data_IF_602898040012
#
_entry.id   IF_602898040012
#
_cell.length_a   1.000
_cell.length_b   1.000
_cell.length_c   1.000
_cell.angle_alpha   90.00
_cell.angle_beta   90.00
_cell.angle_gamma   90.00
#
_symmetry.space_group_name_H-M   'P 1'
#
loop_
_entity.id
_entity.type
_entity.pdbx_description
1 polymer ?
#
# COMPACT_ATOMS: atom_id res chain seq x y z
N UNK A 1 -42.48 46.46 -36.55
CA UNK A 1 -41.15 45.81 -36.91
C UNK A 1 -40.46 45.50 -35.84
N UNK A 2 -40.42 44.20 -35.08
CA UNK A 2 -40.01 43.64 -34.37
C UNK A 2 -39.00 42.71 -34.52
N UNK A 3 -37.36 42.98 -34.38
CA UNK A 3 -36.38 42.31 -34.29
C UNK A 3 -36.32 41.22 -33.58
N UNK A 4 -36.64 39.85 -33.71
CA UNK A 4 -36.15 38.37 -33.03
C UNK A 4 -34.63 38.53 -33.02
N UNK A 5 -33.85 38.79 -32.03
CA UNK A 5 -32.74 38.01 -31.87
C UNK A 5 -32.57 36.46 -31.26
N UNK A 6 -31.69 35.50 -32.40
CA UNK A 6 -32.16 34.48 -31.64
C UNK A 6 -30.42 34.11 -30.92
N UNK A 7 -30.59 33.60 -29.56
CA UNK A 7 -28.99 33.47 -28.93
C UNK A 7 -28.90 31.67 -29.38
N UNK A 8 -27.71 31.67 -29.94
CA UNK A 8 -27.24 30.42 -30.02
C UNK A 8 -26.36 29.89 -28.55
N UNK A 9 -27.39 29.15 -27.74
CA UNK A 9 -26.37 28.31 -26.88
C UNK A 9 -25.49 27.45 -27.09
N UNK A 10 -24.17 27.68 -27.16
CA UNK A 10 -23.23 26.57 -27.46
C UNK A 10 -23.15 25.52 -26.18
N UNK A 11 -23.48 24.33 -26.38
CA UNK A 11 -23.28 23.58 -25.40
C UNK A 11 -22.32 22.95 -25.78
N UNK A 12 -21.34 23.42 -24.57
CA UNK A 12 -20.16 22.92 -24.46
C UNK A 12 -20.28 21.22 -24.28
N UNK A 13 -19.82 19.98 -25.04
CA UNK A 13 -19.88 18.53 -24.92
C UNK A 13 -18.39 18.65 -24.15
N UNK A 14 -18.33 18.77 -22.83
CA UNK A 14 -17.47 18.51 -22.07
C UNK A 14 -17.01 16.99 -22.00
N UNK A 15 -16.28 16.55 -22.57
CA UNK A 15 -15.75 15.08 -22.40
C UNK A 15 -15.71 14.63 -21.74
N UNK A 16 -16.92 14.14 -21.07
CA UNK A 16 -16.27 13.17 -19.48
C UNK A 16 -15.82 11.82 -20.27
N UNK A 17 -14.04 11.96 -19.70
CA UNK A 17 -13.34 10.55 -20.16
C UNK A 17 -13.87 9.69 -18.93
N UNK A 18 -14.46 8.93 -19.76
CA UNK A 18 -15.19 7.63 -18.62
C UNK A 18 -14.15 7.03 -18.38
N UNK A 19 -13.86 7.05 -16.83
CA UNK A 19 -13.36 6.45 -16.01
C UNK A 19 -13.28 4.84 -16.41
N UNK A 20 -12.02 4.22 -17.25
CA UNK A 20 -12.43 2.85 -17.82
C UNK A 20 -12.69 1.83 -16.41
N UNK A 21 -13.59 1.10 -16.99
CA UNK A 21 -13.84 0.00 -16.03
C UNK A 21 -12.84 -1.05 -15.44
N UNK A 22 -13.44 -1.19 -14.07
CA UNK A 22 -11.70 -2.42 -14.03
C UNK A 22 -11.87 -3.86 -14.85
N UNK A 23 -10.80 -4.09 -15.36
CA UNK A 23 -10.81 -5.42 -16.48
C UNK A 23 -11.52 -6.44 -15.52
N UNK A 24 -12.24 -7.67 -16.59
CA UNK A 24 -13.03 -8.23 -16.19
C UNK A 24 -12.06 -9.80 -15.65
N UNK A 25 -12.15 -10.01 -14.56
CA UNK A 25 -11.21 -11.44 -14.06
C UNK A 25 -11.50 -12.57 -15.20
N UNK A 26 -10.43 -13.53 -15.12
CA UNK A 26 -10.16 -14.57 -15.92
C UNK A 26 -11.14 -15.76 -15.01
N UNK A 27 -12.31 -16.63 -16.02
CA UNK A 27 -13.19 -17.59 -15.27
C UNK A 27 -11.97 -18.36 -14.69
N UNK A 28 -11.10 -18.59 -14.64
CA UNK A 28 -10.15 -19.49 -13.79
C UNK A 28 -10.13 -19.16 -12.34
N UNK A 29 -10.23 -17.67 -12.03
CA UNK A 29 -10.42 -17.16 -10.66
C UNK A 29 -11.39 -17.09 -10.03
N UNK A 30 -12.83 -17.68 -10.69
CA UNK A 30 -14.26 -17.44 -10.21
C UNK A 30 -13.93 -18.85 -8.99
N UNK A 31 -13.51 -20.06 -8.97
CA UNK A 31 -13.13 -20.70 -7.81
C UNK A 31 -12.99 -20.08 -6.24
N UNK A 32 -12.51 -19.47 -6.78
CA UNK A 32 -11.44 -18.64 -5.33
C UNK A 32 -11.52 -17.89 -4.93
N UNK A 33 -12.96 -17.52 -5.57
CA UNK A 33 -13.44 -15.51 -4.72
C UNK A 33 -14.72 -16.31 -3.77
N UNK A 34 -14.93 -16.36 -2.81
CA UNK A 34 -15.22 -15.77 -1.81
C UNK A 34 -15.98 -14.70 -1.16
N UNK A 35 -17.45 -14.49 -1.09
CA UNK A 35 -18.30 -13.50 -0.37
C UNK A 35 -17.06 -12.15 -0.32
N UNK A 36 -17.02 -11.68 -1.88
CA UNK A 36 -15.92 -10.66 -2.25
C UNK A 36 -14.46 -10.44 -1.91
N UNK A 37 -14.06 -11.82 -1.93
CA UNK A 37 -12.63 -12.16 -1.38
C UNK A 37 -12.08 -12.01 -2.26
N UNK A 38 -10.47 -12.63 -2.49
CA UNK A 38 -10.38 -13.78 -2.98
C UNK A 38 -9.41 -14.67 -1.85
N UNK A 39 -9.18 -15.69 -2.02
CA UNK A 39 -8.64 -16.84 -1.51
C UNK A 39 -7.88 -17.65 -2.10
N UNK A 40 -6.68 -17.29 -2.28
CA UNK A 40 -5.51 -18.38 -3.39
C UNK A 40 -6.15 -19.78 -3.07
N UNK A 41 -5.85 -20.56 -1.84
CA UNK A 41 -6.39 -21.63 -1.69
C UNK A 41 -5.06 -22.76 -1.70
N UNK A 42 -5.00 -23.60 -2.62
CA UNK A 42 -4.16 -24.38 -3.07
C UNK A 42 -3.61 -23.95 -4.00
N UNK A 43 -3.74 -22.48 -4.41
CA UNK A 43 -3.22 -22.43 -5.66
C UNK A 43 -3.08 -22.39 -7.09
N UNK A 44 -4.03 -23.87 -7.26
CA UNK A 44 -4.84 -24.63 -8.35
C UNK A 44 -4.25 -23.50 -9.78
N UNK A 45 -5.12 -22.34 -9.67
CA UNK A 45 -4.72 -21.04 -10.74
C UNK A 45 -3.00 -21.01 -11.10
N UNK A 46 -1.67 -20.88 -10.53
CA UNK A 46 -0.87 -21.08 -10.71
C UNK A 46 -0.14 -21.99 -11.61
N UNK A 47 -0.78 -22.85 -12.10
CA UNK A 47 -0.21 -24.44 -12.55
C UNK A 47 0.45 -24.24 -14.03
N UNK A 48 -0.12 -23.47 -14.30
CA UNK A 48 0.16 -22.73 -15.60
C UNK A 48 1.57 -22.27 -15.89
N UNK A 49 2.27 -21.68 -14.55
CA UNK A 49 3.21 -21.12 -14.53
C UNK A 49 4.53 -21.88 -15.06
N UNK A 50 4.25 -23.55 -14.63
CA UNK A 50 5.20 -24.58 -14.49
C UNK A 50 5.59 -25.52 -15.04
N UNK A 51 6.72 -26.37 -15.59
CA UNK A 51 6.75 -27.09 -16.29
C UNK A 51 5.73 -28.50 -16.24
N UNK A 52 5.69 -28.95 -17.22
CA UNK A 52 4.45 -30.09 -17.63
C UNK A 52 2.71 -29.72 -17.12
N UNK A 53 2.54 -28.69 -17.06
CA UNK A 53 1.23 -28.24 -17.17
C UNK A 53 0.43 -28.57 -18.64
N UNK A 54 -1.06 -28.66 -18.62
CA UNK A 54 -1.25 -28.99 -19.59
C UNK A 54 -1.54 -27.23 -20.91
N UNK A 55 -1.58 -27.83 -21.83
CA UNK A 55 -2.28 -26.27 -22.73
C UNK A 55 -3.35 -25.53 -22.45
N UNK A 56 -4.06 -25.66 -21.58
CA UNK A 56 -5.19 -24.87 -20.92
C UNK A 56 -4.65 -24.24 -19.91
N UNK A 57 -3.99 -25.39 -19.01
CA UNK A 57 -3.46 -24.59 -17.46
C UNK A 57 -2.12 -23.48 -18.32
N UNK A 58 -1.48 -23.09 -18.99
CA UNK A 58 -0.53 -22.22 -19.42
C UNK A 58 -1.58 -21.47 -20.09
N UNK A 59 -2.57 -21.42 -20.79
CA UNK A 59 -3.47 -20.63 -21.44
C UNK A 59 -3.98 -19.43 -20.33
N UNK A 60 -4.51 -20.36 -19.05
CA UNK A 60 -5.14 -20.08 -18.37
C UNK A 60 -4.03 -19.12 -17.32
N UNK A 61 -3.08 -19.40 -17.57
CA UNK A 61 -2.04 -18.62 -16.43
C UNK A 61 -1.57 -17.21 -17.28
N UNK A 62 -1.62 -17.46 -18.82
CA UNK A 62 -1.22 -16.30 -19.68
C UNK A 62 -3.03 -15.22 -19.41
N UNK A 63 -3.82 -15.86 -19.25
CA UNK A 63 -4.93 -14.78 -18.57
C UNK A 63 -5.06 -14.28 -18.07
N UNK A 64 -4.51 -14.77 -16.57
CA UNK A 64 -3.90 -14.21 -15.37
C UNK A 64 -2.64 -13.22 -15.31
N UNK A 65 -1.79 -13.33 -15.92
CA UNK A 65 -0.83 -12.40 -16.16
C UNK A 65 -1.32 -10.80 -17.10
N UNK A 66 -2.16 -11.27 -18.22
CA UNK A 66 -2.63 -10.35 -18.92
C UNK A 66 -3.70 -9.53 -18.09
N UNK A 67 -4.93 -9.93 -17.25
CA UNK A 67 -5.18 -9.30 -16.70
C UNK A 67 -4.27 -8.20 -15.31
N UNK A 68 -3.64 -9.18 -14.40
CA UNK A 68 -2.57 -8.68 -13.75
C UNK A 68 -1.98 -7.06 -14.22
N UNK A 69 -1.50 -7.08 -15.59
CA UNK A 69 -0.96 -6.46 -16.26
C UNK A 69 -2.13 -5.11 -16.50
N UNK A 70 -3.65 -5.80 -17.13
CA UNK A 70 -4.52 -4.47 -17.28
C UNK A 70 -4.70 -3.95 -15.48
N UNK A 71 -5.14 -4.45 -14.70
CA UNK A 71 -5.09 -3.99 -13.25
C UNK A 71 -4.16 -2.46 -13.22
N UNK A 72 -2.76 -3.08 -13.54
CA UNK A 72 -1.86 -2.05 -13.70
C UNK A 72 -2.13 -1.11 -14.26
N UNK A 73 -2.18 -1.03 -15.11
CA UNK A 73 -2.79 0.08 -16.02
C UNK A 73 -4.06 0.97 -16.09
N UNK A 74 -5.09 0.30 -15.56
CA UNK A 74 -6.29 0.79 -14.79
C UNK A 74 -5.38 1.52 -13.64
N UNK A 75 -5.53 0.85 -12.70
CA UNK A 75 -4.61 1.83 -11.29
C UNK A 75 -3.97 3.25 -11.89
N UNK A 76 -3.15 2.96 -12.67
CA UNK A 76 -2.15 4.22 -13.02
C UNK A 76 -2.72 5.46 -13.92
N UNK A 77 -3.84 4.69 -14.52
CA UNK A 77 -5.30 5.82 -15.00
C UNK A 77 -5.72 6.45 -13.96
N UNK A 78 -6.08 5.52 -13.40
CA UNK A 78 -7.16 6.76 -12.02
C UNK A 78 -6.40 7.17 -11.47
N UNK A 79 -5.00 6.59 -10.57
CA UNK A 79 -4.17 7.65 -10.07
C UNK A 79 -3.32 8.84 -10.40
N UNK A 80 -3.60 8.66 -12.06
CA UNK A 80 -3.23 10.11 -13.15
C UNK A 80 -4.38 11.19 -12.60
N UNK A 81 -5.69 10.63 -12.90
CA UNK A 81 -7.03 11.78 -12.75
C UNK A 81 -7.28 12.07 -11.73
N UNK A 82 -6.72 11.18 -10.41
CA UNK A 82 -7.06 11.68 -9.20
C UNK A 82 -5.72 12.85 -8.87
N UNK A 83 -5.00 12.49 -8.98
CA UNK A 83 -3.46 13.79 -8.43
C UNK A 83 -3.71 15.05 -9.78
N UNK A 84 -3.99 14.65 -10.74
CA UNK A 84 -4.62 15.92 -12.22
C UNK A 84 -5.69 17.12 -11.13
N UNK A 85 -6.87 16.48 -10.31
CA UNK A 85 -7.65 17.03 -9.69
C UNK A 85 -6.71 17.61 -8.56
N UNK A 86 -5.74 17.12 -7.61
CA UNK A 86 -4.79 17.86 -7.24
C UNK A 86 -3.96 19.15 -7.39
N UNK A 87 -4.12 18.90 -8.85
CA UNK A 87 -3.37 20.07 -9.82
C UNK A 87 -1.57 19.37 -9.82
N UNK A 88 -1.78 17.75 -9.10
CA UNK A 88 -0.28 17.37 -9.19
C UNK A 88 -0.57 16.52 -10.74
N UNK A 89 1.09 16.82 -11.49
CA UNK A 89 1.23 16.01 -12.12
C UNK A 89 2.70 15.30 -12.22
N UNK A 90 2.07 13.85 -11.99
CA UNK A 90 3.06 13.00 -11.22
C UNK A 90 4.08 12.38 -12.93
N UNK A 91 5.78 12.69 -12.18
CA UNK A 91 6.44 12.56 -13.07
C UNK A 91 7.47 11.10 -12.94
N UNK A 92 6.72 10.27 -12.41
CA UNK A 92 7.36 8.75 -12.45
C UNK A 92 5.94 8.11 -12.60
N UNK A 93 6.61 6.74 -13.51
CA UNK A 93 5.59 5.73 -13.56
C UNK A 93 4.83 4.92 -12.30
N UNK A 94 3.64 4.69 -12.52
CA UNK A 94 2.86 4.35 -11.11
C UNK A 94 2.18 2.90 -11.55
N UNK A 95 2.23 2.04 -10.75
CA UNK A 95 2.04 0.66 -10.92
C UNK A 95 1.11 0.67 -8.98
N UNK A 96 0.62 1.38 -9.11
CA UNK A 96 0.02 1.58 -7.87
C UNK A 96 -1.73 2.76 -8.03
N UNK A 97 -2.41 2.26 -6.87
CA UNK A 97 -3.82 2.77 -6.54
C UNK A 97 -5.25 2.03 -6.91
N UNK A 98 -4.67 0.79 -6.32
CA UNK A 98 -5.91 -0.03 -6.71
C UNK A 98 -6.76 0.11 -5.98
N UNK A 99 -8.12 0.51 -7.19
CA UNK A 99 -9.61 0.64 -6.96
C UNK A 99 -10.25 -0.67 -6.44
N UNK A 100 -9.97 -1.81 -7.37
CA UNK A 100 -10.59 -2.88 -7.27
C UNK A 100 -9.79 -4.21 -6.54
N UNK A 101 -10.69 -4.73 -5.61
CA UNK A 101 -9.85 -5.18 -4.42
C UNK A 101 -9.48 -6.75 -4.81
N UNK A 102 -10.04 -7.58 -5.62
CA UNK A 102 -9.94 -8.37 -6.80
C UNK A 102 -7.98 -8.22 -7.78
N UNK A 103 -7.97 -7.50 -8.14
CA UNK A 103 -7.01 -6.25 -8.89
C UNK A 103 -5.66 -6.85 -8.13
N UNK A 104 -6.05 -5.87 -6.58
CA UNK A 104 -4.94 -5.64 -5.58
C UNK A 104 -4.62 -7.06 -4.81
N UNK A 105 -5.68 -7.97 -4.63
CA UNK A 105 -5.40 -9.33 -4.27
C UNK A 105 -4.57 -10.56 -5.07
N UNK A 106 -4.74 -10.21 -6.84
CA UNK A 106 -4.47 -10.83 -7.49
C UNK A 106 -3.03 -10.51 -7.61
N UNK A 107 -2.60 -9.11 -7.70
CA UNK A 107 -1.42 -9.00 -7.88
C UNK A 107 -0.06 -9.53 -6.81
N UNK A 108 -0.63 -9.50 -5.44
CA UNK A 108 -0.31 -9.75 -4.59
C UNK A 108 0.33 -11.46 -4.72
N UNK A 109 0.00 -12.36 -5.53
CA UNK A 109 -0.31 -13.57 -5.84
C UNK A 109 0.62 -14.31 -6.95
N UNK A 110 0.24 -13.15 -7.81
CA UNK A 110 0.93 -13.32 -9.63
C UNK A 110 2.32 -13.56 -9.35
N UNK A 111 2.90 -13.51 -8.43
CA UNK A 111 4.67 -13.68 -8.08
C UNK A 111 4.95 -15.09 -6.95
N UNK A 112 3.84 -15.48 -6.46
CA UNK A 112 4.07 -16.62 -6.11
C UNK A 112 4.64 -17.79 -6.29
N UNK A 113 4.51 -17.90 -7.68
CA UNK A 113 5.17 -19.29 -8.69
C UNK A 113 6.86 -18.93 -8.62
N UNK A 114 7.20 -17.14 -8.54
CA UNK A 114 8.56 -17.07 -8.88
C UNK A 114 9.86 -17.69 -8.12
N UNK A 115 10.85 -18.13 -8.56
CA UNK A 115 11.94 -18.64 -7.29
C UNK A 115 12.02 -20.24 -7.61
N UNK A 116 10.55 -21.27 -7.64
CA UNK A 116 10.53 -22.34 -7.47
C UNK A 116 10.27 -22.83 -8.91
N UNK A 117 11.37 -24.35 -8.96
CA UNK A 117 11.56 -24.92 -10.21
C UNK A 117 10.45 -25.51 -10.96
N UNK A 118 9.78 -26.52 -10.27
CA UNK A 118 8.69 -27.48 -10.36
C UNK A 118 7.41 -26.69 -9.18
N UNK A 119 6.59 -27.79 -10.04
CA UNK A 119 4.87 -27.71 -9.21
C UNK A 119 4.98 -28.04 -7.91
N UNK A 120 5.67 -29.62 -7.87
CA UNK A 120 5.97 -30.35 -6.62
C UNK A 120 6.56 -29.79 -5.77
N UNK A 121 7.70 -28.88 -5.74
CA UNK A 121 8.43 -27.88 -4.81
C UNK A 121 7.55 -26.98 -4.14
N UNK A 122 7.14 -26.54 -5.43
CA UNK A 122 5.75 -24.78 -5.05
C UNK A 122 4.57 -26.04 -3.82
N UNK A 123 4.65 -26.81 -4.13
CA UNK A 123 2.97 -27.63 -3.44
C UNK A 123 3.53 -27.95 -1.76
N UNK A 124 4.94 -28.58 -2.12
CA UNK A 124 5.55 -28.56 -0.49
C UNK A 124 5.81 -27.93 0.31
N UNK A 125 6.23 -26.72 -0.39
CA UNK A 125 6.10 -25.67 0.18
C UNK A 125 5.13 -24.90 0.43
N UNK A 126 3.71 -24.84 0.03
CA UNK A 126 2.71 -23.82 0.33
C UNK A 126 1.93 -25.01 1.93
N UNK A 127 2.33 -26.13 1.39
CA UNK A 127 1.54 -27.35 2.83
C UNK A 127 2.96 -27.35 3.55
N UNK A 128 4.18 -26.84 3.78
CA UNK A 128 4.93 -26.88 5.16
C UNK A 128 4.52 -25.19 5.44
N UNK A 129 4.14 -24.35 4.73
CA UNK A 129 3.89 -22.63 5.18
C UNK A 129 3.29 -22.79 5.83
N UNK A 130 1.93 -23.38 5.86
CA UNK A 130 0.42 -23.26 6.61
C UNK A 130 0.86 -23.12 7.88
N UNK A 131 0.97 -24.49 8.94
CA UNK A 131 1.39 -24.07 9.80
C UNK A 131 1.45 -23.17 10.62
N UNK A 132 2.81 -22.15 10.24
CA UNK A 132 3.42 -21.30 10.49
C UNK A 132 2.52 -20.00 10.80
N UNK A 133 2.09 -19.81 8.88
CA UNK A 133 1.25 -18.58 9.15
C UNK A 133 -0.35 -18.99 9.66
N UNK A 134 -0.88 -20.09 9.89
CA UNK A 134 -1.80 -19.39 10.53
C UNK A 134 -1.94 -19.51 11.49
N UNK A 135 -0.61 -20.17 12.67
CA UNK A 135 -0.35 -19.88 14.24
C UNK A 135 0.00 -18.67 14.08
N UNK A 136 0.47 -17.81 13.38
CA UNK A 136 0.67 -16.24 13.52
C UNK A 136 -0.55 -15.44 13.25
N UNK A 137 -1.13 -16.00 12.29
CA UNK A 137 -2.39 -15.41 11.45
C UNK A 137 -3.44 -15.30 12.87
N UNK A 138 -3.69 -16.41 13.81
CA UNK A 138 -4.01 -16.65 15.41
C UNK A 138 -3.93 -15.84 15.88
N UNK A 139 -2.97 -15.69 16.39
CA UNK A 139 -2.33 -14.35 17.48
C UNK A 139 -2.53 -13.06 16.91
N UNK A 140 -2.45 -12.46 16.03
CA UNK A 140 -3.23 -11.34 15.54
C UNK A 140 -4.38 -11.17 15.65
N UNK A 141 -5.52 -12.37 15.12
CA UNK A 141 -7.08 -12.44 15.33
C UNK A 141 -7.11 -12.07 17.08
N UNK A 142 -6.46 -12.59 17.64
CA UNK A 142 -6.90 -12.92 19.34
C UNK A 142 -6.48 -11.10 19.91
N UNK A 143 -5.26 -10.81 19.33
CA UNK A 143 -5.02 -9.58 20.03
C UNK A 143 -6.23 -8.68 19.34
N UNK A 144 -6.80 -8.57 17.93
CA UNK A 144 -7.57 -7.80 17.78
C UNK A 144 -9.05 -8.04 18.55
N UNK A 145 -9.72 -9.37 18.54
CA UNK A 145 -10.64 -9.62 19.16
C UNK A 145 -10.77 -9.37 20.52
N UNK A 146 -9.57 -9.25 21.23
CA UNK A 146 -9.09 -8.74 22.67
C UNK A 146 -9.42 -7.04 22.98
N UNK A 147 -9.54 -5.99 21.73
CA UNK A 147 -9.73 -4.85 21.92
C UNK A 147 -11.14 -4.92 21.83
N UNK A 148 -11.85 -5.14 20.67
CA UNK A 148 -13.04 -4.94 20.54
C UNK A 148 -14.41 -5.62 21.69
N UNK A 149 -13.62 -6.23 22.16
CA UNK A 149 -14.47 -7.03 23.58
C UNK A 149 -14.71 -5.73 24.76
N UNK A 150 -14.00 -4.53 24.82
CA UNK A 150 -13.91 -3.44 25.57
C UNK A 150 -15.32 -2.51 24.87
N UNK A 151 -16.32 -2.49 25.80
CA UNK A 151 -17.53 -2.44 25.26
C UNK A 151 -17.77 -0.35 24.53
N UNK A 152 -17.30 0.07 24.17
CA UNK A 152 -16.96 1.08 23.34
C UNK A 152 -16.42 1.56 22.06
N UNK A 153 -17.47 1.10 21.07
CA UNK A 153 -16.53 1.41 19.32
C UNK A 153 -16.02 3.00 19.33
N UNK A 154 -15.12 3.40 19.89
CA UNK A 154 -14.55 4.30 19.70
C UNK A 154 -13.58 5.06 18.76
N UNK A 155 -12.99 6.03 18.35
CA UNK A 155 -12.30 6.11 17.24
C UNK A 155 -10.88 5.24 17.55
N UNK A 156 -10.72 5.70 18.78
CA UNK A 156 -9.34 5.19 19.18
C UNK A 156 -9.33 3.65 19.01
N UNK A 157 -10.28 2.89 20.07
CA UNK A 157 -9.93 1.41 19.80
C UNK A 157 -10.27 0.78 18.37
N UNK A 158 -10.97 1.42 16.77
CA UNK A 158 -11.27 1.42 16.12
C UNK A 158 -9.69 1.20 15.20
N UNK A 159 -9.32 2.45 15.36
CA UNK A 159 -7.75 2.61 14.75
C UNK A 159 -6.62 1.74 15.17
N UNK A 160 -6.90 1.47 17.26
CA UNK A 160 -6.20 0.22 17.36
C UNK A 160 -6.18 -1.09 16.85
N UNK A 161 -7.29 -1.35 16.75
CA UNK A 161 -7.84 -3.09 15.99
C UNK A 161 -6.82 -3.16 14.82
N UNK A 162 -6.97 -1.80 13.55
CA UNK A 162 -6.36 -1.95 12.83
C UNK A 162 -4.87 -1.51 12.63
N UNK A 163 -4.66 -1.11 13.48
CA UNK A 163 -2.58 -1.07 13.71
C UNK A 163 -2.30 -2.10 14.20
N UNK A 164 -2.68 -2.83 15.05
CA UNK A 164 -2.10 -4.14 15.79
C UNK A 164 -2.28 -5.39 14.12
N UNK A 165 -2.62 -5.57 13.61
CA UNK A 165 -2.58 -6.05 12.14
C UNK A 165 -1.72 -5.53 11.19
N UNK A 166 -1.96 -4.13 10.83
CA UNK A 166 -1.22 -3.69 10.07
C UNK A 166 1.00 -3.74 10.49
N UNK A 167 0.61 -3.31 11.70
CA UNK A 167 2.54 -3.53 12.19
C UNK A 167 3.13 -4.89 12.36
N UNK A 168 1.47 -5.84 12.87
CA UNK A 168 2.23 -7.22 13.39
C UNK A 168 2.46 -7.72 11.76
N UNK A 169 1.93 -7.55 10.63
CA UNK A 169 2.39 -8.26 9.83
C UNK A 169 3.38 -7.52 8.81
N UNK A 170 4.11 -6.77 8.72
CA UNK A 170 5.10 -5.93 8.81
C UNK A 170 6.36 -5.65 9.73
N UNK A 171 5.65 -6.78 11.24
CA UNK A 171 6.86 -6.79 12.18
C UNK A 171 7.49 -7.93 11.90
N UNK A 172 7.71 -9.17 12.96
CA UNK A 172 8.52 -9.98 13.32
C UNK A 172 8.15 -11.25 11.44
N UNK A 173 7.84 -11.46 11.18
CA UNK A 173 7.07 -11.78 10.23
C UNK A 173 7.47 -11.32 8.75
N UNK A 174 7.59 -9.65 9.06
CA UNK A 174 7.78 -8.72 7.81
C UNK A 174 9.38 -9.26 7.63
N UNK A 175 9.91 -9.09 6.08
CA UNK A 175 10.63 -9.52 5.43
C UNK A 175 12.09 -9.88 5.70
N UNK A 176 12.35 -9.07 6.69
CA UNK A 176 13.54 -8.78 7.27
C UNK A 176 13.84 -9.86 8.06
N UNK A 177 13.13 -10.75 9.01
CA UNK A 177 12.67 -11.19 10.03
C UNK A 177 12.50 -13.03 9.53
N UNK A 178 11.72 -12.95 8.24
CA UNK A 178 11.54 -14.53 8.13
C UNK A 178 13.42 -15.39 8.13
N UNK A 179 14.38 -14.50 7.39
CA UNK A 179 15.44 -15.06 7.37
C UNK A 179 15.73 -16.16 8.56
N UNK A 180 16.09 -15.53 9.74
CA UNK A 180 16.47 -15.87 11.03
C UNK A 180 15.71 -17.31 11.43
N UNK A 181 14.65 -17.70 10.55
CA UNK A 181 13.43 -18.89 11.27
C UNK A 181 14.22 -20.22 10.58
N UNK A 182 14.98 -20.77 12.14
CA UNK A 182 15.67 -21.69 11.99
C UNK A 182 15.33 -22.91 12.31
N UNK A 183 15.60 -23.44 11.19
CA UNK A 183 15.69 -25.43 10.68
C UNK A 183 13.81 -25.10 9.75
N UNK A 184 13.70 -23.90 8.88
CA UNK A 184 12.94 -24.37 8.18
C UNK A 184 13.68 -23.89 6.74
N UNK A 185 13.17 -24.72 6.20
CA UNK A 185 13.93 -24.56 4.26
C UNK A 185 13.59 -23.77 3.51
N UNK A 186 14.54 -23.22 2.61
CA UNK A 186 14.43 -21.90 1.76
C UNK A 186 13.42 -21.96 0.43
N UNK A 187 12.63 -23.05 0.55
CA UNK A 187 11.24 -23.00 -0.64
C UNK A 187 10.31 -22.82 0.74
N UNK A 188 10.36 -23.44 2.21
CA UNK A 188 9.01 -23.15 2.56
C UNK A 188 9.05 -22.16 3.71
N UNK A 189 10.07 -20.91 3.53
CA UNK A 189 10.52 -19.54 3.96
C UNK A 189 9.89 -18.53 3.12
N UNK A 190 9.91 -18.81 1.30
CA UNK A 190 9.88 -17.93 0.29
C UNK A 190 8.37 -18.22 0.49
N UNK A 191 7.62 -19.28 0.63
CA UNK A 191 6.35 -19.04 0.88
C UNK A 191 5.60 -18.20 1.83
N UNK A 192 6.09 -18.33 2.83
CA UNK A 192 6.12 -18.18 3.86
C UNK A 192 6.15 -16.45 3.65
N UNK A 193 6.75 -15.91 3.28
CA UNK A 193 6.86 -14.69 3.06
C UNK A 193 6.05 -14.10 1.90
N UNK A 194 5.91 -15.13 1.14
CA UNK A 194 4.62 -15.06 -0.39
C UNK A 194 3.00 -15.15 0.47
N UNK A 195 3.06 -15.25 1.79
CA UNK A 195 1.46 -15.55 2.06
C UNK A 195 1.81 -14.15 3.06
N UNK A 196 2.96 -13.64 3.70
CA UNK A 196 3.03 -12.56 4.06
C UNK A 196 2.54 -11.65 3.94
N UNK A 197 3.18 -11.20 2.61
CA UNK A 197 3.21 -9.88 1.41
C UNK A 197 1.85 -9.78 1.30
N UNK A 198 0.94 -10.91 0.78
CA UNK A 198 -0.33 -10.79 0.46
C UNK A 198 -1.21 -10.33 1.66
N UNK A 199 -1.15 -10.88 3.09
CA UNK A 199 -1.77 -10.68 4.04
C UNK A 199 -1.85 -9.50 4.44
N UNK A 200 -0.69 -8.89 4.54
CA UNK A 200 -0.19 -7.38 5.15
C UNK A 200 -0.65 -6.15 3.96
N UNK A 201 -0.99 -6.88 2.90
CA UNK A 201 -1.29 -5.88 1.43
C UNK A 201 -3.07 -5.73 1.86
N UNK A 202 -3.67 -7.11 1.93
CA UNK A 202 -4.85 -7.12 1.90
C UNK A 202 -5.12 -6.06 3.17
N UNK A 203 -4.47 -6.10 3.87
CA UNK A 203 -5.00 -5.56 5.63
C UNK A 203 -4.55 -3.82 4.90
N UNK A 204 -3.39 -3.72 4.56
CA UNK A 204 -3.23 -2.24 3.62
C UNK A 204 -4.40 -1.53 2.85
N UNK A 205 -4.66 -2.38 2.00
CA UNK A 205 -5.89 -1.89 1.19
C UNK A 205 -7.47 -2.33 1.47
N UNK A 206 -7.79 -2.88 2.86
CA UNK A 206 -9.16 -2.67 4.35
C UNK A 206 -9.02 -1.43 5.25
N UNK A 207 -7.31 -1.12 5.22
CA UNK A 207 -7.16 0.12 6.00
C UNK A 207 -7.05 1.40 5.45
N UNK A 208 -6.79 1.60 4.04
CA UNK A 208 -6.46 2.53 3.11
C UNK A 208 -8.21 3.00 2.70
N UNK A 209 -9.13 1.87 2.84
CA UNK A 209 -10.63 2.21 2.16
C UNK A 209 -11.23 2.81 3.99
N UNK A 210 -10.99 2.05 4.73
CA UNK A 210 -11.12 2.68 5.99
C UNK A 210 -11.18 4.23 6.49
N UNK A 211 -9.67 4.60 6.23
CA UNK A 211 -8.83 5.81 6.38
C UNK A 211 -9.32 7.18 5.32
N UNK A 212 -9.46 6.40 4.26
CA UNK A 212 -10.47 7.43 3.68
C UNK A 212 -11.71 8.14 3.41
N UNK A 213 -12.59 6.81 4.03
CA UNK A 213 -13.80 6.70 4.50
C UNK A 213 -14.14 7.64 5.98
N UNK A 214 -13.00 7.73 6.58
CA UNK A 214 -12.95 8.40 7.77
C UNK A 214 -12.79 9.71 7.62
N UNK A 215 -11.85 10.13 6.82
CA UNK A 215 -11.42 11.70 6.79
C UNK A 215 -12.37 11.87 5.61
N UNK A 216 -12.79 11.98 4.17
CA UNK A 216 -14.03 12.24 3.38
C UNK A 216 -15.40 12.40 4.69
N UNK A 217 -15.60 11.74 5.38
CA UNK A 217 -16.76 12.17 6.08
C UNK A 217 -16.26 12.92 7.53
N UNK A 218 -15.63 12.44 8.29
CA UNK A 218 -15.19 13.43 9.46
C UNK A 218 -14.25 14.26 9.34
N UNK A 219 -13.22 14.38 8.72
CA UNK A 219 -12.26 14.95 8.55
C UNK A 219 -11.51 14.85 9.95
N UNK A 220 -9.92 15.57 9.44
CA UNK A 220 -8.75 15.45 9.94
C UNK A 220 -8.98 16.35 11.36
N UNK A 221 -10.42 17.20 11.56
CA UNK A 221 -10.38 17.69 13.03
C UNK A 221 -11.58 16.78 13.91
N UNK A 222 -11.72 15.34 13.26
CA UNK A 222 -12.66 14.82 14.07
C UNK A 222 -11.28 13.81 15.07
N UNK A 223 -10.34 13.55 14.04
CA UNK A 223 -9.04 12.63 14.62
C UNK A 223 -8.38 12.79 15.69
N UNK A 224 -8.05 14.57 15.52
CA UNK A 224 -7.21 15.40 16.38
C UNK A 224 -8.13 15.38 17.65
N UNK A 225 -9.15 15.60 17.47
CA UNK A 225 -10.25 15.55 18.76
C UNK A 225 -10.18 14.17 19.97
N UNK A 226 -10.06 13.03 19.21
CA UNK A 226 -9.88 11.59 19.32
C UNK A 226 -8.57 11.82 20.15
N UNK A 227 -7.86 12.78 19.88
CA UNK A 227 -6.41 12.77 20.83
C UNK A 227 -5.26 12.30 19.99
N UNK A 228 -4.52 12.62 20.84
CA UNK A 228 -2.57 12.30 20.24
C UNK A 228 -2.58 11.00 19.66
N UNK A 229 -2.95 10.03 20.20
CA UNK A 229 -2.43 8.61 19.70
C UNK A 229 -3.38 8.09 18.91
N UNK A 230 -4.60 8.54 19.26
CA UNK A 230 -5.60 8.12 17.75
C UNK A 230 -5.37 9.03 16.29
N UNK A 231 -4.46 10.17 16.66
CA UNK A 231 -4.24 10.96 15.28
C UNK A 231 -2.68 10.26 14.63
N UNK A 232 -1.73 9.75 15.72
CA UNK A 232 -1.02 8.79 15.03
C UNK A 232 -1.23 7.64 14.52
N UNK A 233 -1.99 6.95 14.98
CA UNK A 233 -2.66 5.85 14.26
C UNK A 233 -3.31 5.86 12.96
N UNK A 234 -4.05 6.95 13.00
CA UNK A 234 -4.73 7.02 11.48
C UNK A 234 -3.70 7.69 10.40
N UNK A 235 -2.66 8.50 10.95
CA UNK A 235 -1.62 9.20 10.21
C UNK A 235 -0.82 8.35 9.74
N UNK A 236 -0.12 7.15 10.84
CA UNK A 236 0.06 5.56 9.86
C UNK A 236 -0.65 5.03 8.98
N UNK A 237 -1.73 4.74 9.06
CA UNK A 237 -2.91 4.07 7.90
C UNK A 237 -2.52 4.97 6.86
N UNK A 238 -2.89 6.53 7.19
CA UNK A 238 -2.56 6.90 5.44
C UNK A 238 -0.94 7.12 5.24
N UNK A 239 -0.37 6.81 5.65
CA UNK A 239 1.06 6.73 5.19
C UNK A 239 1.73 5.26 4.74
N UNK A 240 0.91 4.56 5.28
CA UNK A 240 1.22 2.91 4.33
C UNK A 240 -0.10 2.69 2.96
N UNK A 241 -1.06 3.95 2.91
CA UNK A 241 -1.93 3.73 1.84
C UNK A 241 -0.87 4.36 0.48
N UNK A 242 0.31 3.46 0.59
CA UNK A 242 1.30 3.18 -0.86
C UNK A 242 0.49 3.23 -2.03
N UNK A 243 -0.22 2.65 -1.98
CA UNK A 243 -0.76 1.95 -3.15
C UNK A 243 -1.88 3.29 -3.72
N UNK A 244 -2.30 4.31 -2.55
CA UNK A 244 -3.34 5.43 -3.31
C UNK A 244 -2.27 6.71 -3.13
N UNK A 245 -1.06 7.19 -3.42
CA UNK A 245 -0.88 8.54 -3.67
C UNK A 245 -1.55 9.85 -3.93
N UNK A 246 -2.39 9.20 -4.62
CA UNK A 246 -3.59 10.77 -4.79
C UNK A 246 -4.34 10.75 -3.17
N UNK A 247 -5.02 9.79 -2.75
CA UNK A 247 -5.37 9.78 -1.46
C UNK A 247 -4.48 10.83 -0.48
N UNK A 248 -3.02 9.96 -0.13
CA UNK A 248 -1.75 10.37 0.67
C UNK A 248 -1.70 11.99 0.34
N UNK A 249 -1.48 12.40 -1.02
CA UNK A 249 -1.40 14.04 -1.12
C UNK A 249 -2.66 14.58 -0.38
N UNK A 250 -4.16 14.21 -0.79
CA UNK A 250 -5.08 14.72 -0.21
C UNK A 250 -4.85 14.98 0.91
N UNK A 251 -5.06 14.06 1.98
CA UNK A 251 -4.84 13.62 3.13
C UNK A 251 -3.81 14.58 4.13
N UNK A 252 -2.69 14.99 3.00
CA UNK A 252 -1.24 15.41 3.80
C UNK A 252 -2.00 17.03 3.69
N UNK A 253 -2.78 17.22 2.31
CA UNK A 253 -3.38 18.77 2.68
C UNK A 253 -3.76 19.14 3.39
N UNK A 254 -4.88 18.30 3.62
CA UNK A 254 -5.68 18.48 4.96
C UNK A 254 -5.09 18.68 6.23
N UNK A 255 -4.30 18.25 6.63
CA UNK A 255 -3.29 17.72 7.99
C UNK A 255 -2.15 18.95 7.91
N UNK A 256 -2.02 19.68 6.87
CA UNK A 256 -1.18 21.13 6.78
C UNK A 256 -1.67 21.97 8.05
N UNK A 257 -2.69 22.78 8.00
CA UNK A 257 -3.14 23.35 9.25
C UNK A 257 -3.10 22.83 10.83
N UNK A 258 -3.50 21.66 10.78
CA UNK A 258 -2.89 21.40 12.16
C UNK A 258 -2.12 21.31 12.59
N UNK A 259 -0.53 21.20 11.42
CA UNK A 259 0.56 21.27 11.53
C UNK A 259 0.44 22.47 12.65
N UNK A 260 0.12 23.83 11.08
CA UNK A 260 1.02 24.88 11.36
C UNK A 260 0.44 25.28 13.01
N UNK A 261 -0.58 24.75 13.19
CA UNK A 261 -1.56 25.03 14.65
C UNK A 261 -0.88 24.63 15.99
N UNK A 262 0.35 24.01 15.47
CA UNK A 262 1.34 22.54 17.05
C UNK A 262 0.15 21.66 17.27
N UNK A 263 -1.28 21.42 16.77
CA UNK A 263 -2.24 20.16 16.60
C UNK A 263 -1.43 18.82 16.02
N UNK A 264 -0.30 18.94 15.24
CA UNK A 264 0.30 17.75 14.74
C UNK A 264 1.26 17.75 14.58
N UNK A 265 2.20 16.65 15.12
CA UNK A 265 3.72 16.43 15.01
C UNK A 265 3.92 16.89 13.76
N UNK A 266 5.32 17.86 13.52
CA UNK A 266 5.60 18.38 12.35
C UNK A 266 6.76 16.74 11.60
N UNK A 267 7.43 16.02 12.57
CA UNK A 267 8.42 15.09 12.15
C UNK A 267 7.36 14.48 10.95
N UNK A 268 6.47 13.33 11.87
CA UNK A 268 5.18 12.63 10.83
C UNK A 268 4.75 13.52 9.60
N UNK A 269 4.87 14.69 9.99
CA UNK A 269 3.99 15.49 8.63
C UNK A 269 4.92 15.57 7.20
N UNK A 270 6.43 15.70 7.80
CA UNK A 270 7.64 15.53 7.09
C UNK A 270 8.25 14.38 6.58
N UNK A 271 7.69 12.78 6.97
CA UNK A 271 8.05 11.32 6.47
C UNK A 271 6.56 11.37 5.67
N UNK A 272 5.38 11.82 5.72
CA UNK A 272 4.27 11.77 5.06
C UNK A 272 4.20 12.59 3.80
N UNK A 273 5.20 13.70 3.48
CA UNK A 273 5.35 14.72 2.42
C UNK A 273 6.58 14.28 1.71
N UNK A 274 7.18 13.45 2.51
CA UNK A 274 8.56 12.97 1.24
C UNK A 274 7.71 11.00 0.62
N UNK A 275 7.15 10.75 1.45
CA UNK A 275 6.23 9.76 0.78
C UNK A 275 5.86 10.24 0.03
N UNK A 276 4.75 10.89 -0.29
CA UNK A 276 3.68 11.72 -1.40
C UNK A 276 4.97 12.07 -2.88
N UNK A 277 6.30 12.79 -2.10
CA UNK A 277 6.75 13.05 -3.07
C UNK A 277 7.53 12.18 -3.94
N UNK A 278 8.04 11.61 -3.14
CA UNK A 278 8.86 10.15 -4.09
C UNK A 278 7.75 9.05 -5.01
N UNK A 279 6.46 8.98 -4.31
CA UNK A 279 5.40 8.11 -5.27
C UNK A 279 5.22 9.71 -6.34
N UNK A 280 4.91 10.83 -6.20
CA UNK A 280 4.82 11.54 -7.64
C UNK A 280 5.82 12.29 -8.37
N UNK A 281 6.81 12.51 -7.61
CA UNK A 281 8.36 13.30 -8.45
C UNK A 281 9.17 12.38 -8.79
N UNK A 282 9.51 11.16 -8.12
CA UNK A 282 10.42 10.63 -8.36
C UNK A 282 11.51 10.90 -6.93
N UNK A 283 11.47 11.67 -5.85
CA UNK A 283 12.14 12.46 -5.04
C UNK A 283 11.47 12.86 -4.17
N UNK A 284 11.94 12.90 -3.14
CA UNK A 284 11.89 13.65 -1.45
C UNK A 284 12.62 14.94 -1.01
N UNK A 285 12.03 15.59 0.18
CA UNK A 285 12.72 16.50 0.14
C UNK A 285 13.37 16.68 2.41
N UNK A 286 13.30 15.90 2.87
CA UNK A 286 13.49 15.88 4.21
C UNK A 286 14.42 14.47 4.32
N UNK A 287 14.48 13.41 2.96
CA UNK A 287 15.57 12.38 3.17
C UNK A 287 15.18 11.21 4.61
N UNK A 288 13.74 11.37 4.62
CA UNK A 288 13.12 10.28 5.65
C UNK A 288 12.81 8.77 4.72
N UNK A 289 13.00 8.72 3.72
CA UNK A 289 12.84 7.37 3.21
C UNK A 289 13.94 6.86 2.24
N UNK A 290 14.16 5.49 3.16
CA UNK A 290 15.49 5.07 2.56
C UNK A 290 15.35 3.79 2.16
N UNK A 291 16.88 3.43 1.06
CA UNK A 291 16.81 2.39 0.34
C UNK A 291 18.20 1.42 0.79
N UNK A 292 18.13 0.06 0.43
CA UNK A 292 19.53 -0.34 0.28
C UNK A 292 20.53 0.03 -0.43
N UNK A 293 21.17 0.33 -0.31
CA UNK A 293 22.58 0.55 -1.41
C UNK A 293 23.76 0.13 -0.93
N UNK A 294 24.44 -0.54 -1.93
CA UNK A 294 25.53 -1.30 -1.30
C UNK A 294 25.76 -2.25 -0.04
N UNK A 295 24.51 -2.67 0.67
CA UNK A 295 24.10 -3.13 2.20
C UNK A 295 24.18 -2.02 2.85
N UNK A 296 24.12 -0.86 2.89
CA UNK A 296 24.05 -0.08 3.76
C UNK A 296 23.19 1.09 3.70
N UNK A 297 21.67 1.33 4.57
CA UNK A 297 21.04 2.21 4.23
C UNK A 297 21.05 3.60 3.84
N UNK A 298 20.88 4.45 3.50
CA UNK A 298 20.84 5.71 2.41
C UNK A 298 19.71 6.17 1.98
N UNK A 299 19.76 7.64 1.68
CA UNK A 299 18.59 8.06 1.73
C UNK A 299 17.73 7.85 -0.10
N UNK A 300 16.73 7.74 -0.17
CA UNK A 300 16.68 7.77 -1.64
C UNK A 300 16.74 9.06 -2.24
N UNK A 301 16.30 8.86 -3.68
CA UNK A 301 16.53 10.21 -4.59
C UNK A 301 16.09 11.71 -4.08
N UNK A 302 17.14 12.60 -3.49
CA UNK A 302 16.87 14.04 -2.87
C UNK A 302 16.39 14.96 -3.96
N UNK A 303 15.45 15.76 -3.71
CA UNK A 303 15.71 17.21 -4.50
C UNK A 303 16.83 18.18 -4.91
N UNK A 304 16.27 18.89 -5.71
CA UNK A 304 17.49 19.88 -5.77
C UNK A 304 18.10 20.92 -4.30
N UNK A 305 19.01 20.54 -4.12
CA UNK A 305 19.74 20.36 -3.20
C UNK A 305 20.03 20.03 -2.13
N UNK A 306 19.09 18.98 -1.64
CA UNK A 306 19.55 18.09 -0.72
C UNK A 306 20.68 17.24 -0.79
N UNK A 307 21.57 17.15 -1.77
CA UNK A 307 22.60 16.59 -1.48
C UNK A 307 23.57 17.11 -0.90
N UNK A 308 23.62 18.59 -0.37
CA UNK A 308 24.68 18.76 0.85
C UNK A 308 24.09 18.47 1.86
N UNK A 309 24.60 17.93 2.60
CA UNK A 309 24.31 17.07 4.21
C UNK A 309 23.40 18.71 4.93
N UNK A 310 24.40 19.70 5.02
CA UNK A 310 24.11 20.49 5.71
C UNK A 310 22.82 21.21 5.76
N UNK A 311 22.65 21.60 3.99
CA UNK A 311 20.95 21.94 3.83
C UNK A 311 19.98 21.07 3.81
N UNK A 312 20.48 19.78 4.23
CA UNK A 312 19.59 18.62 4.37
C UNK A 312 18.95 18.61 5.85
N UNK A 313 19.97 18.62 6.87
CA UNK A 313 19.81 18.57 8.43
C UNK A 313 19.31 19.90 8.77
N UNK A 314 19.46 21.37 8.37
CA UNK A 314 18.53 22.13 8.45
C UNK A 314 17.39 22.20 8.26
N UNK A 315 17.05 21.35 6.91
CA UNK A 315 15.59 21.16 6.90
C UNK A 315 14.86 20.24 7.95
N UNK A 316 15.54 19.53 8.04
CA UNK A 316 15.30 17.84 8.95
C UNK A 316 14.85 18.81 10.08
N UNK A 317 15.62 19.64 10.88
CA UNK A 317 15.67 20.23 12.18
C UNK A 317 14.69 21.12 12.28
N UNK A 318 14.19 21.75 11.26
CA UNK A 318 12.80 22.62 10.44
C UNK A 318 11.66 22.18 11.35
N UNK A 319 11.85 20.35 10.93
CA UNK A 319 10.41 19.43 10.96
C UNK A 319 10.65 18.94 12.48
N UNK A 320 12.18 19.00 13.37
CA UNK A 320 11.85 18.75 14.24
C UNK A 320 12.54 16.67 14.32
N UNK A 321 13.06 16.49 12.86
CA UNK A 321 14.04 15.35 12.50
C UNK A 321 15.34 15.19 13.16
N UNK A 322 15.39 14.16 14.00
CA UNK A 322 17.20 13.67 13.96
C UNK A 322 17.86 14.31 12.59
N UNK A 323 19.53 14.65 12.99
CA UNK A 323 20.65 14.75 11.60
C UNK A 323 20.08 13.20 10.67
N UNK A 324 20.75 13.46 9.50
CA UNK A 324 20.77 12.33 8.61
C UNK A 324 21.36 10.89 9.36
N UNK A 325 22.90 11.57 10.13
CA UNK A 325 23.93 10.49 10.39
C UNK A 325 23.64 10.43 11.62
N UNK A 326 22.69 10.86 12.62
CA UNK A 326 21.63 10.61 13.60
C UNK A 326 21.47 9.38 13.32
N UNK A 327 19.96 9.87 12.56
CA UNK A 327 18.71 8.74 11.97
C UNK A 327 19.48 7.44 11.48
N UNK A 328 20.46 7.19 10.71
CA UNK A 328 20.97 5.80 10.31
C UNK A 328 21.52 5.06 11.74
N UNK A 329 21.78 5.86 12.58
CA UNK A 329 22.07 5.57 13.95
C UNK A 329 21.18 4.08 14.57
N UNK A 330 19.95 4.62 14.53
CA UNK A 330 18.75 3.77 14.96
C UNK A 330 18.59 2.33 14.17
N UNK A 331 19.10 2.48 12.75
CA UNK A 331 19.00 1.07 12.10
C UNK A 331 19.58 0.04 12.10
N UNK A 332 19.38 -0.85 11.54
CA UNK A 332 20.56 -2.07 11.49
C UNK A 332 21.65 -1.46 10.70
N UNK A 333 22.90 -2.40 11.27
CA UNK A 333 24.26 -1.47 10.30
C UNK A 333 23.96 -2.02 8.98
N UNK A 334 23.39 -2.98 8.69
CA UNK A 334 23.84 -3.60 7.14
C UNK A 334 21.94 -3.66 6.79
N UNK A 335 21.70 -3.67 5.96
CA UNK A 335 20.20 -4.25 4.79
C UNK A 335 20.71 -4.92 4.11
#
# INVERSE_FOLDING_TARGET
>A
MARFHILFLMAGLGSFSAASAAPAPPPILAPFFHDGSFEPGDYGFVRGAFPGATTQQVADWKAIEAYGKACMQNAALVQDAELKKLGIIASVPKDRGYQDRLCSQILNVISAPEGFATWETFQTALSRSLPYFQTYAAGITASVNAIHGAEENTLEEEATARIIPDQAWRGPLGMETLDTLSGVDADTLRMLKNRTVHRFEDVDWDNSHWVRHLLDTKGWSAVIKAGPRTAKMVWLIVQHADEDPAFQARALRQLAPYVHAGKFARPDYALLTDRVMLATTGKQHYGSQLSCQNHHYAPRSLDAGGDDPKTLDKRRAEMGLFSEATYLTYLPPHC
#
